data_IF_650431787055
#
_entry.id   IF_650431787055
#
_cell.length_a   1.000
_cell.length_b   1.000
_cell.length_c   1.000
_cell.angle_alpha   90.00
_cell.angle_beta   90.00
_cell.angle_gamma   90.00
#
_symmetry.space_group_name_H-M   'P 1'
#
loop_
_entity.id
_entity.type
_entity.pdbx_description
1 polymer ?
#
# COMPACT_ATOMS: atom_id res chain seq x y z
N UNK A 1 6.62 25.69 15.73
CA UNK A 1 6.79 24.37 15.77
C UNK A 1 6.00 24.73 14.20
N UNK A 2 6.84 24.59 12.78
CA UNK A 2 6.81 24.56 11.69
C UNK A 2 5.83 23.54 11.20
N UNK A 3 4.42 23.71 10.98
CA UNK A 3 4.05 22.73 10.34
C UNK A 3 4.62 21.65 9.62
N UNK A 4 4.29 20.58 9.94
CA UNK A 4 4.49 19.30 8.65
C UNK A 4 3.90 19.15 7.27
N UNK A 5 4.53 19.98 6.62
CA UNK A 5 3.94 19.95 4.99
C UNK A 5 4.10 18.58 4.36
N UNK A 6 3.44 18.03 3.53
CA UNK A 6 3.52 16.84 2.86
C UNK A 6 3.68 17.55 1.38
N UNK A 7 4.13 18.91 1.30
CA UNK A 7 4.43 19.37 -0.24
C UNK A 7 5.45 18.68 -0.62
N UNK A 8 6.03 18.35 -2.08
CA UNK A 8 7.04 17.29 -2.17
C UNK A 8 7.66 16.02 -1.88
N UNK A 9 6.71 15.67 -1.24
CA UNK A 9 6.94 14.82 -0.56
C UNK A 9 5.77 13.23 -1.29
N UNK A 10 6.82 11.90 -1.51
CA UNK A 10 6.05 10.90 -1.92
C UNK A 10 5.35 10.27 -0.39
N UNK A 11 3.88 10.23 -0.48
CA UNK A 11 2.93 9.56 0.91
C UNK A 11 2.60 8.07 0.38
N UNK A 12 3.28 7.09 1.20
CA UNK A 12 2.69 6.01 0.93
C UNK A 12 2.04 5.29 2.46
N UNK A 13 0.62 5.39 1.88
CA UNK A 13 -0.31 4.62 2.79
C UNK A 13 -0.25 2.95 2.71
N UNK A 14 0.13 2.46 4.21
CA UNK A 14 0.04 1.30 4.14
C UNK A 14 -0.47 0.25 5.23
N UNK A 15 -0.86 -0.69 5.10
CA UNK A 15 -1.72 -1.52 5.86
C UNK A 15 -0.75 -2.31 6.50
N UNK A 16 -1.39 -2.44 7.76
CA UNK A 16 -0.72 -3.57 9.33
C UNK A 16 0.04 -4.61 8.52
N UNK A 17 -0.95 -5.64 7.70
CA UNK A 17 -0.25 -6.60 7.28
C UNK A 17 0.24 -6.56 5.94
N UNK A 18 0.72 -5.65 5.79
CA UNK A 18 1.69 -5.57 4.50
C UNK A 18 2.97 -5.49 5.05
N UNK A 19 2.88 -4.10 6.08
CA UNK A 19 4.23 -3.77 6.38
C UNK A 19 4.85 -4.40 7.98
N UNK A 20 4.09 -5.32 8.36
CA UNK A 20 4.29 -6.45 9.35
C UNK A 20 3.64 -7.94 9.84
N UNK A 21 4.27 -8.99 9.82
CA UNK A 21 3.50 -10.39 9.71
C UNK A 21 2.38 -9.99 11.34
N UNK A 22 1.16 -10.40 10.56
CA UNK A 22 0.26 -10.67 11.49
C UNK A 22 -0.86 -11.82 11.15
N UNK A 23 0.15 -12.66 10.41
CA UNK A 23 -0.79 -13.93 9.97
C UNK A 23 -1.67 -15.15 10.88
N UNK A 24 -0.68 -15.07 12.02
CA UNK A 24 -1.68 -15.85 13.20
C UNK A 24 -2.70 -15.00 13.31
N UNK A 25 -2.42 -13.68 14.09
CA UNK A 25 -3.79 -12.86 14.73
C UNK A 25 -4.77 -12.72 13.24
N UNK A 26 -4.47 -12.58 11.88
CA UNK A 26 -5.67 -12.75 10.90
C UNK A 26 -6.18 -14.23 11.04
N UNK A 27 -5.80 -14.74 11.14
CA UNK A 27 -6.77 -16.38 11.47
C UNK A 27 -7.71 -16.45 12.34
N UNK A 28 -6.86 -15.50 13.60
CA UNK A 28 -8.24 -15.41 14.35
C UNK A 28 -9.14 -14.89 13.76
N UNK A 29 -8.72 -13.35 13.78
CA UNK A 29 -9.94 -12.55 13.14
C UNK A 29 -10.71 -13.76 11.55
N UNK A 30 -10.52 -13.93 10.99
CA UNK A 30 -11.28 -14.72 9.95
C UNK A 30 -12.35 -15.80 10.41
N UNK A 31 -11.76 -16.57 11.57
CA UNK A 31 -12.84 -17.38 12.37
C UNK A 31 -13.50 -16.52 13.35
N UNK A 32 -13.65 -15.35 13.03
CA UNK A 32 -15.04 -14.67 13.21
C UNK A 32 -14.87 -14.65 15.03
N UNK A 33 -14.11 -14.85 15.82
CA UNK A 33 -14.00 -14.17 17.16
C UNK A 33 -13.30 -13.30 17.73
N UNK A 34 -14.16 -11.72 17.63
CA UNK A 34 -13.88 -10.68 18.09
C UNK A 34 -12.90 -10.78 19.08
N UNK A 35 -13.20 -11.37 20.20
CA UNK A 35 -13.09 -11.72 21.51
C UNK A 35 -11.42 -12.54 21.57
N UNK A 36 -11.33 -13.58 20.95
CA UNK A 36 -10.27 -13.85 21.21
C UNK A 36 -9.54 -13.10 20.31
N UNK A 37 -9.44 -12.62 18.71
CA UNK A 37 -8.77 -11.67 18.16
C UNK A 37 -8.10 -10.38 18.83
N UNK A 38 -9.18 -9.55 19.91
CA UNK A 38 -8.88 -8.44 20.92
C UNK A 38 -7.95 -8.84 21.64
N UNK A 39 -8.36 -10.34 22.46
CA UNK A 39 -7.40 -10.83 23.81
C UNK A 39 -5.76 -10.75 23.23
N UNK A 40 -5.81 -11.64 21.68
CA UNK A 40 -4.48 -12.21 21.65
C UNK A 40 -3.56 -11.03 21.59
N UNK A 41 -4.18 -9.63 20.83
CA UNK A 41 -3.98 -8.35 20.38
C UNK A 41 -3.09 -7.58 21.90
N UNK A 42 -4.31 -7.76 22.70
CA UNK A 42 -3.65 -7.50 23.87
C UNK A 42 -2.62 -8.08 24.55
N UNK A 43 -2.34 -9.06 24.58
CA UNK A 43 -1.63 -10.21 25.45
C UNK A 43 -0.10 -9.58 24.43
N UNK A 44 -0.03 -10.05 23.22
CA UNK A 44 0.95 -9.34 22.40
C UNK A 44 1.31 -7.68 22.25
N UNK A 45 0.79 -6.77 23.04
CA UNK A 45 1.02 -5.68 22.67
C UNK A 45 1.88 -5.02 22.56
N UNK A 46 3.15 -5.27 23.56
CA UNK A 46 4.46 -5.42 23.90
C UNK A 46 5.98 -6.32 23.12
N UNK A 47 4.99 -7.16 22.08
CA UNK A 47 5.37 -7.61 21.73
C UNK A 47 5.27 -7.74 20.09
N UNK A 48 6.87 -6.65 19.55
CA UNK A 48 6.95 -6.65 18.51
C UNK A 48 6.41 -7.71 17.21
N UNK A 49 5.94 -6.91 16.00
CA UNK A 49 5.26 -8.52 15.03
C UNK A 49 6.93 -8.30 14.34
N UNK A 50 7.12 -9.66 14.08
CA UNK A 50 7.78 -9.68 12.94
C UNK A 50 7.73 -8.94 11.54
N UNK A 51 8.80 -8.18 10.59
CA UNK A 51 8.64 -7.67 9.89
C UNK A 51 8.11 -8.18 8.31
N UNK A 52 7.06 -7.35 7.92
CA UNK A 52 6.39 -8.21 6.67
C UNK A 52 6.60 -7.76 5.56
N UNK A 53 6.42 -8.23 4.34
CA UNK A 53 6.56 -8.37 3.08
C UNK A 53 7.03 -7.13 2.53
N UNK A 54 6.30 -6.32 3.02
CA UNK A 54 6.35 -4.61 2.55
C UNK A 54 7.42 -4.27 3.27
N UNK A 55 7.56 -4.73 4.45
CA UNK A 55 8.87 -3.62 5.53
C UNK A 55 9.86 -3.93 4.60
N UNK A 56 10.86 -4.36 3.79
CA UNK A 56 12.13 -3.98 3.18
C UNK A 56 12.10 -2.60 2.22
N UNK A 57 10.84 -2.53 1.66
CA UNK A 57 10.75 -1.74 0.67
C UNK A 57 10.51 0.00 1.91
N UNK A 58 9.25 -0.20 2.78
CA UNK A 58 9.02 0.74 3.53
C UNK A 58 10.48 1.65 4.33
N UNK A 59 10.97 0.48 4.45
CA UNK A 59 12.45 0.76 5.59
C UNK A 59 13.53 1.46 4.29
N UNK A 60 13.64 1.16 2.88
CA UNK A 60 14.60 1.69 1.86
C UNK A 60 13.59 2.96 1.10
N UNK A 61 12.74 3.14 1.55
CA UNK A 61 12.09 4.21 0.87
C UNK A 61 12.48 5.76 2.19
N UNK A 62 12.01 4.68 3.67
CA UNK A 62 12.37 5.69 4.40
C UNK A 62 13.84 6.42 4.80
N UNK A 63 14.53 5.07 4.37
CA UNK A 63 16.22 5.99 3.88
C UNK A 63 16.29 7.22 3.13
N UNK A 64 15.47 7.46 2.36
CA UNK A 64 15.83 8.92 1.30
C UNK A 64 15.34 9.79 2.29
N UNK A 65 14.86 10.23 3.53
CA UNK A 65 15.18 11.26 4.25
C UNK A 65 16.04 11.45 4.86
N UNK A 66 16.80 12.35 4.91
CA UNK A 66 18.10 12.77 5.49
C UNK A 66 17.39 14.59 6.46
N UNK A 67 18.44 14.69 7.27
CA UNK A 67 18.01 15.65 8.48
C UNK A 67 17.47 17.08 7.74
N UNK A 68 17.91 16.97 6.73
CA UNK A 68 17.38 18.34 6.16
C UNK A 68 16.59 18.48 4.88
N UNK A 69 16.28 17.42 4.47
CA UNK A 69 14.84 16.84 3.47
C UNK A 69 14.26 15.61 4.03
N UNK A 70 12.95 15.92 3.88
CA UNK A 70 11.87 14.47 4.45
C UNK A 70 11.61 14.63 2.80
N UNK A 71 11.77 13.47 1.92
CA UNK A 71 11.00 12.67 0.68
C UNK A 71 10.15 11.90 1.04
N UNK A 72 10.09 11.53 1.68
CA UNK A 72 8.59 9.91 2.09
C UNK A 72 8.12 10.39 3.70
N UNK A 73 6.86 9.96 3.28
CA UNK A 73 5.92 9.98 4.12
C UNK A 73 5.39 8.90 4.19
N UNK A 74 4.95 7.62 5.05
CA UNK A 74 5.17 6.73 5.50
C UNK A 74 3.64 6.70 6.33
N UNK A 75 2.18 6.61 5.94
CA UNK A 75 0.94 6.47 6.93
C UNK A 75 0.32 5.56 7.20
N UNK A 76 0.28 4.68 8.32
CA UNK A 76 -1.13 3.53 8.71
C UNK A 76 -2.28 3.35 8.10
N UNK A 77 -2.47 2.98 7.43
CA UNK A 77 -4.46 2.80 6.83
C UNK A 77 -4.54 1.43 7.19
N UNK A 78 -5.33 0.98 8.04
CA UNK A 78 -5.96 -0.25 8.51
C UNK A 78 -7.53 -0.15 9.12
N UNK A 79 -7.83 -1.15 8.65
CA UNK A 79 -9.33 -1.83 9.41
C UNK A 79 -9.14 -2.34 10.60
N UNK A 80 -7.81 -2.81 11.50
CA UNK A 80 -7.43 -3.05 12.84
C UNK A 80 -8.25 -2.00 13.81
N UNK A 81 -8.30 -2.26 15.04
CA UNK A 81 -8.80 -1.50 15.93
C UNK A 81 -7.78 -1.15 16.62
N UNK A 82 -7.97 0.56 17.26
CA UNK A 82 -6.73 0.86 17.95
C UNK A 82 -5.42 0.61 18.40
N UNK A 83 -6.31 -0.90 19.44
CA UNK A 83 -5.30 -1.51 19.94
C UNK A 83 -4.20 -2.17 19.33
N UNK A 84 -4.94 -2.81 18.75
CA UNK A 84 -3.95 -3.16 17.34
C UNK A 84 -3.20 -2.38 16.41
N UNK A 85 -3.45 -0.99 16.37
CA UNK A 85 -2.73 -0.44 15.83
C UNK A 85 -1.60 0.25 17.00
N UNK A 86 -1.76 0.45 18.25
CA UNK A 86 -0.57 0.52 18.95
C UNK A 86 0.35 -0.64 19.06
N UNK A 87 -0.06 -1.69 18.85
CA UNK A 87 1.02 -2.82 18.28
C UNK A 87 2.00 -2.52 17.25
N UNK A 88 1.20 -1.93 16.52
CA UNK A 88 1.82 -1.72 15.03
C UNK A 88 2.88 -0.27 14.90
N UNK A 89 2.72 0.45 15.65
CA UNK A 89 3.39 1.74 16.15
C UNK A 89 4.90 1.40 17.07
N UNK A 90 4.73 0.65 17.88
CA UNK A 90 5.72 -0.13 18.89
C UNK A 90 6.46 -0.68 17.65
N UNK A 91 6.10 -1.93 16.84
CA UNK A 91 6.50 -2.65 16.06
C UNK A 91 7.66 -1.45 15.28
N UNK A 92 6.91 -0.60 15.19
CA UNK A 92 7.88 0.32 13.65
C UNK A 92 8.90 0.67 14.86
N UNK A 93 8.64 1.50 16.00
CA UNK A 93 10.02 1.81 16.83
C UNK A 93 10.99 0.87 17.36
N UNK A 94 10.29 -0.45 17.34
CA UNK A 94 11.41 -2.04 17.64
C UNK A 94 11.89 -2.12 16.43
N UNK A 95 11.31 -1.89 15.62
CA UNK A 95 12.30 -2.40 14.03
C UNK A 95 12.78 -0.75 13.80
N UNK A 96 13.01 0.32 14.07
CA UNK A 96 14.07 1.55 13.76
C UNK A 96 13.15 2.24 12.34
N UNK A 97 11.82 2.27 12.04
CA UNK A 97 11.25 3.19 11.40
C UNK A 97 10.08 3.99 12.68
N UNK A 98 10.39 4.53 13.57
CA UNK A 98 9.92 5.53 14.44
C UNK A 98 9.73 6.85 14.20
N UNK A 99 10.02 7.25 12.72
CA UNK A 99 9.14 8.44 11.57
C UNK A 99 7.77 7.75 11.45
N UNK A 100 7.69 6.77 11.72
CA UNK A 100 5.87 6.02 11.09
C UNK A 100 5.36 6.52 12.03
N UNK A 101 4.68 7.95 12.10
CA UNK A 101 4.02 8.12 13.21
C UNK A 101 2.29 8.12 12.82
N UNK A 102 2.17 8.58 11.67
CA UNK A 102 0.65 8.92 11.55
C UNK A 102 -0.04 7.18 11.10
N UNK A 103 -1.33 7.39 11.73
CA UNK A 103 -2.21 6.13 11.33
C UNK A 103 -3.85 6.30 11.58
N UNK A 104 -4.35 5.61 10.69
CA UNK A 104 -5.80 5.57 10.73
C UNK A 104 -6.45 4.21 10.56
N UNK A 105 -6.97 3.80 12.03
CA UNK A 105 -7.97 2.63 11.82
C UNK A 105 -8.92 2.22 12.48
N UNK A 106 -9.94 2.20 11.57
CA UNK A 106 -11.26 2.32 11.57
C UNK A 106 -12.54 1.31 12.32
N UNK A 107 -11.45 0.26 12.94
CA UNK A 107 -12.31 -0.67 13.64
C UNK A 107 -13.32 -1.32 12.51
N UNK A 108 -12.84 -1.86 11.73
CA UNK A 108 -14.05 -2.66 10.49
C UNK A 108 -14.76 -1.74 9.51
N UNK A 109 -14.33 -0.89 9.54
CA UNK A 109 -15.28 0.19 8.39
C UNK A 109 -14.08 0.28 7.08
N UNK A 110 -14.58 0.68 5.88
CA UNK A 110 -13.84 1.21 4.99
C UNK A 110 -13.08 2.41 5.26
N UNK A 111 -11.60 2.54 5.24
CA UNK A 111 -11.05 3.17 6.02
C UNK A 111 -10.11 4.15 4.00
N UNK A 112 -10.91 3.88 3.32
CA UNK A 112 -10.32 4.71 1.78
C UNK A 112 -11.00 5.83 1.92
N UNK A 113 -11.65 6.34 2.32
CA UNK A 113 -11.57 7.77 1.93
C UNK A 113 -10.90 8.82 2.72
N UNK A 114 -10.06 7.91 3.89
CA UNK A 114 -9.20 8.48 4.23
C UNK A 114 -7.83 8.67 3.12
N UNK A 115 -7.53 8.02 2.03
CA UNK A 115 -6.48 8.24 1.43
C UNK A 115 -6.19 9.62 0.81
N UNK A 116 -7.52 10.25 0.46
CA UNK A 116 -7.59 11.39 -0.18
C UNK A 116 -6.61 13.08 0.57
N UNK A 117 -7.43 12.61 2.19
CA UNK A 117 -6.71 13.73 3.16
C UNK A 117 -5.77 12.94 4.14
N UNK A 118 -5.04 11.78 3.69
CA UNK A 118 -4.12 11.89 4.58
C UNK A 118 -2.74 12.19 3.06
N UNK A 119 -3.15 12.66 2.10
CA UNK A 119 -2.17 13.10 0.79
C UNK A 119 -1.76 11.61 0.55
N UNK A 120 -2.14 10.77 0.05
CA UNK A 120 -1.70 9.47 0.02
C UNK A 120 -1.10 9.48 -1.89
N UNK A 121 -0.30 9.21 -2.15
CA UNK A 121 0.07 8.82 -3.66
C UNK A 121 0.29 7.39 -3.93
N UNK A 122 0.32 6.15 -2.82
CA UNK A 122 0.22 4.69 -3.00
C UNK A 122 -0.48 4.46 -2.24
N UNK A 123 -1.10 3.68 -2.67
CA UNK A 123 -1.70 2.47 -0.88
C UNK A 123 -1.27 1.08 -1.46
N UNK A 124 -1.08 0.57 -0.50
CA UNK A 124 -0.17 -0.69 -0.18
C UNK A 124 -0.63 -1.85 0.63
N UNK A 125 -1.37 -3.21 0.46
CA UNK A 125 -2.32 -3.88 1.31
C UNK A 125 -2.11 -4.95 1.10
N UNK A 126 -1.98 -6.09 2.10
CA UNK A 126 -2.21 -7.50 2.02
C UNK A 126 -3.37 -8.23 1.68
N UNK A 127 -4.51 -6.65 2.11
CA UNK A 127 -6.02 -7.27 1.50
C UNK A 127 -6.46 -6.77 0.11
N UNK A 128 -6.82 -7.96 -0.60
CA UNK A 128 -7.25 -7.59 -1.76
C UNK A 128 -8.12 -6.87 -2.50
N UNK A 129 -9.54 -6.90 -1.34
CA UNK A 129 -10.46 -6.27 -1.27
C UNK A 129 -10.68 -4.86 -1.00
N UNK A 130 -9.32 -4.34 -0.07
CA UNK A 130 -8.57 -2.68 -0.03
C UNK A 130 -8.25 -2.34 -1.29
N UNK A 131 -7.61 -3.41 -2.11
CA UNK A 131 -6.57 -2.99 -2.71
C UNK A 131 -7.55 -2.74 -4.11
N UNK A 132 -8.30 -3.01 -4.29
CA UNK A 132 -10.03 -3.00 -5.29
C UNK A 132 -10.43 -1.62 -5.18
N UNK A 133 -11.02 -1.70 -3.71
CA UNK A 133 -11.60 -0.53 -3.11
C UNK A 133 -11.12 0.65 -3.56
N UNK A 134 -9.88 0.74 -3.26
CA UNK A 134 -9.13 2.10 -3.59
C UNK A 134 -8.31 2.18 -5.10
N UNK A 135 -8.37 1.70 -6.17
CA UNK A 135 -8.09 1.42 -7.19
C UNK A 135 -9.72 1.97 -7.83
N UNK A 136 -11.01 1.46 -7.29
CA UNK A 136 -12.34 1.92 -7.78
C UNK A 136 -12.18 3.34 -7.56
N UNK A 137 -11.67 4.09 -6.53
CA UNK A 137 -12.03 5.67 -6.17
C UNK A 137 -11.02 6.32 -6.98
N UNK A 138 -10.03 5.40 -7.68
CA UNK A 138 -8.73 6.60 -8.58
C UNK A 138 -7.61 6.07 -7.80
N UNK A 139 -7.42 5.88 -6.88
CA UNK A 139 -6.46 5.97 -6.48
C UNK A 139 -5.30 4.74 -6.68
N UNK A 140 -4.07 5.15 -7.37
CA UNK A 140 -3.05 4.00 -7.49
C UNK A 140 -2.90 2.94 -5.90
N UNK A 141 -2.71 1.74 -6.20
CA UNK A 141 -2.81 1.02 -5.25
C UNK A 141 -2.71 -0.72 -5.43
N UNK A 142 -1.59 -1.36 -4.64
CA UNK A 142 -1.48 -2.75 -4.81
C UNK A 142 -1.52 -3.36 -4.29
N UNK A 143 -1.76 -4.81 -4.19
CA UNK A 143 -1.84 -6.27 -3.08
C UNK A 143 0.19 -6.58 -3.40
N UNK A 144 0.18 -6.67 -1.95
CA UNK A 144 1.47 -7.08 -1.33
C UNK A 144 1.21 -8.38 -1.01
N UNK A 145 2.25 -9.47 -1.60
CA UNK A 145 1.50 -10.91 -1.50
C UNK A 145 2.42 -11.25 -0.19
N UNK A 146 1.52 -11.25 1.05
CA UNK A 146 2.44 -12.03 2.35
C UNK A 146 3.07 -12.92 2.27
N UNK A 147 2.86 -14.00 1.29
CA UNK A 147 3.42 -15.16 1.28
C UNK A 147 4.68 -15.39 0.56
N UNK A 148 5.11 -14.32 -0.02
CA UNK A 148 5.96 -14.15 -0.98
C UNK A 148 7.57 -14.61 -0.43
N UNK A 149 8.41 -14.49 -0.56
CA UNK A 149 9.99 -14.74 -0.09
C UNK A 149 10.35 -12.82 0.20
N UNK A 150 10.60 -12.96 1.84
CA UNK A 150 11.55 -11.57 1.97
C UNK A 150 12.22 -10.94 1.10
N UNK A 151 12.44 -9.57 0.94
CA UNK A 151 13.31 -9.27 -0.06
C UNK A 151 14.83 -9.16 0.99
N UNK A 152 15.73 -10.16 0.57
CA UNK A 152 16.90 -10.38 0.80
C UNK A 152 17.74 -8.91 1.06
N UNK A 153 18.64 -8.87 1.88
CA UNK A 153 19.34 -7.45 2.32
C UNK A 153 20.30 -7.52 1.03
N UNK A 154 20.40 -8.01 0.36
CA UNK A 154 21.38 -7.38 -1.17
C UNK A 154 20.91 -6.20 -1.74
N UNK A 155 21.86 -5.31 -1.83
CA UNK A 155 21.36 -3.95 -1.86
C UNK A 155 20.79 -3.17 -0.94
N UNK A 156 20.78 -2.96 -0.24
CA UNK A 156 20.05 -2.32 0.61
C UNK A 156 19.68 -0.89 0.93
N UNK A 157 20.80 -0.13 -0.07
CA UNK A 157 20.12 1.63 -0.31
C UNK A 157 19.58 2.01 -1.82
N UNK A 158 18.69 0.38 -2.31
CA UNK A 158 18.46 0.62 -3.55
C UNK A 158 17.31 0.11 -3.75
N UNK A 159 15.81 1.14 -4.23
CA UNK A 159 14.79 0.72 -4.61
C UNK A 159 14.69 0.15 -5.90
N UNK A 160 14.44 -0.66 -6.58
CA UNK A 160 13.91 -1.20 -7.58
C UNK A 160 12.46 -1.41 -7.46
N UNK A 161 12.10 -1.17 -8.77
CA UNK A 161 10.17 -0.86 -8.55
C UNK A 161 10.73 -1.27 -10.39
N UNK A 162 9.72 -2.39 -10.81
CA UNK A 162 9.24 -2.58 -12.13
C UNK A 162 7.77 -2.36 -12.01
N UNK A 163 7.01 -1.49 -13.36
CA UNK A 163 5.66 -1.99 -13.67
C UNK A 163 4.96 -2.40 -14.57
N UNK A 164 4.43 -3.09 -14.87
CA UNK A 164 3.99 -3.25 -16.05
C UNK A 164 3.33 -2.41 -17.03
N UNK A 165 3.12 -2.31 -18.24
CA UNK A 165 2.59 -1.36 -19.08
C UNK A 165 1.14 -1.08 -19.04
N UNK A 166 0.50 -2.39 -19.89
CA UNK A 166 -1.20 -2.22 -19.57
C UNK A 166 -1.59 -2.57 -18.33
N UNK A 167 -2.75 -1.83 -18.76
CA UNK A 167 -3.61 -1.74 -17.10
C UNK A 167 -2.64 -1.07 -15.69
N UNK A 168 -1.50 -0.07 -15.64
CA UNK A 168 -0.50 -0.07 -14.93
C UNK A 168 -0.70 1.10 -14.98
N UNK A 169 0.65 1.16 -16.14
CA UNK A 169 1.23 2.28 -16.51
C UNK A 169 -0.03 3.16 -18.04
N UNK A 170 -0.41 2.53 -18.23
CA UNK A 170 -1.49 2.67 -19.52
C UNK A 170 -2.65 1.77 -19.59
N UNK A 171 -4.10 2.76 -20.30
CA UNK A 171 -5.10 1.80 -19.96
C UNK A 171 -5.18 1.09 -20.20
N UNK A 172 -6.52 0.23 -19.87
CA UNK A 172 -6.62 -1.36 -20.61
C UNK A 172 -7.76 -1.51 -21.25
N UNK A 173 -7.84 -0.09 -21.98
CA UNK A 173 -8.86 0.39 -23.20
C UNK A 173 -9.04 -0.57 -24.33
N UNK A 174 -8.10 -0.96 -24.78
CA UNK A 174 -7.54 -1.57 -26.29
C UNK A 174 -8.12 -3.26 -25.71
N UNK A 175 -8.25 -3.49 -24.43
CA UNK A 175 -8.19 -5.37 -23.70
C UNK A 175 -9.36 -5.15 -23.57
N UNK A 176 -10.55 -3.90 -23.17
CA UNK A 176 -11.66 -3.98 -22.75
C UNK A 176 -12.66 -4.14 -24.12
N UNK A 177 -11.52 -3.55 -25.25
CA UNK A 177 -12.43 -3.80 -26.58
C UNK A 177 -12.63 -5.28 -26.86
N UNK A 178 -11.20 -5.97 -26.25
CA UNK A 178 -11.50 -7.46 -27.03
C UNK A 178 -11.90 -8.11 -25.97
N UNK A 179 -12.51 -7.82 -24.63
CA UNK A 179 -12.81 -9.04 -24.13
C UNK A 179 -14.75 -8.65 -24.56
N UNK A 180 -14.75 -7.73 -25.08
CA UNK A 180 -16.79 -7.00 -25.42
C UNK A 180 -16.82 -7.14 -26.68
N UNK A 181 -15.85 -7.04 -27.91
CA UNK A 181 -16.21 -6.92 -29.21
C UNK A 181 -15.39 -8.02 -29.73
N UNK A 182 -14.41 -9.04 -29.48
CA UNK A 182 -13.69 -10.12 -29.80
C UNK A 182 -12.65 -9.16 -30.78
N UNK A 183 -11.57 -10.14 -31.08
CA UNK A 183 -10.45 -9.68 -31.84
C UNK A 183 -10.58 -8.74 -33.16
N UNK A 184 -11.98 -8.78 -33.96
CA UNK A 184 -11.71 -8.27 -34.98
C UNK A 184 -11.86 -6.41 -34.77
N UNK A 185 -12.54 -6.36 -33.07
CA UNK A 185 -12.84 -4.76 -33.58
C UNK A 185 -11.50 -4.36 -32.51
N UNK A 186 -10.74 -5.30 -31.58
CA UNK A 186 -9.41 -5.08 -31.24
C UNK A 186 -8.29 -4.25 -32.60
N UNK A 187 -8.44 -5.21 -32.94
CA UNK A 187 -7.09 -5.08 -34.53
C UNK A 187 -7.83 -3.80 -35.34
N UNK A 188 -8.94 -3.18 -34.97
CA UNK A 188 -9.82 -2.09 -36.16
C UNK A 188 -8.94 -0.74 -35.09
N UNK A 189 -9.68 -1.15 -33.62
CA UNK A 189 -9.34 0.33 -32.60
C UNK A 189 -7.20 0.55 -32.19
N UNK A 190 -7.08 -0.84 -32.23
CA UNK A 190 -5.57 -0.72 -32.64
C UNK A 190 -4.46 0.28 -33.85
N UNK A 191 -5.23 -0.62 -34.65
CA UNK A 191 -4.91 0.51 -36.33
C UNK A 191 -5.23 1.56 -36.26
N UNK A 192 -6.87 2.03 -35.90
CA UNK A 192 -7.24 3.18 -35.83
C UNK A 192 -6.58 4.36 -35.03
N UNK A 193 -5.91 3.36 -33.75
CA UNK A 193 -5.74 4.58 -32.92
C UNK A 193 -4.10 4.51 -32.77
N UNK A 194 -3.36 3.68 -33.72
CA UNK A 194 -2.28 3.33 -33.68
C UNK A 194 -1.10 4.97 -33.25
N UNK A 195 -1.72 6.38 -33.93
CA UNK A 195 -1.18 7.52 -33.56
C UNK A 195 -1.10 8.11 -32.47
N UNK A 196 -1.92 7.52 -31.63
CA UNK A 196 -2.74 8.62 -30.47
C UNK A 196 -1.92 7.62 -29.05
N UNK A 197 -1.37 8.76 -29.09
CA UNK A 197 -0.48 7.83 -27.10
C UNK A 197 -1.59 7.68 -26.28
N UNK A 198 -1.38 6.34 -25.51
CA UNK A 198 -1.90 5.22 -24.63
C UNK A 198 -2.59 6.47 -23.59
N UNK A 199 -3.69 6.41 -22.93
CA UNK A 199 -4.55 7.01 -22.00
C UNK A 199 -3.88 6.20 -21.18
N UNK A 200 -3.98 7.25 -19.79
CA UNK A 200 -3.18 6.98 -18.62
C UNK A 200 -3.40 5.67 -17.89
N UNK A 201 -3.28 4.84 -17.32
CA UNK A 201 -3.06 4.11 -16.69
C UNK A 201 -3.09 3.88 -14.51
N UNK A 202 -4.09 3.16 -13.60
CA UNK A 202 -4.06 3.64 -12.97
C UNK A 202 -3.00 4.30 -11.92
N UNK A 203 -1.66 3.93 -12.40
CA UNK A 203 -0.48 3.96 -11.68
C UNK A 203 -0.03 5.53 -12.21
N UNK A 204 -0.51 6.13 -13.26
CA UNK A 204 0.43 7.36 -13.62
C UNK A 204 0.58 8.70 -12.86
N UNK A 205 -0.60 8.98 -11.54
CA UNK A 205 -0.82 9.12 -10.73
C UNK A 205 0.85 9.17 -9.73
N UNK A 206 0.88 8.32 -9.32
CA UNK A 206 2.32 7.39 -8.79
C UNK A 206 3.37 8.45 -9.35
N UNK A 207 4.01 8.54 -11.24
CA UNK A 207 4.95 8.57 -11.52
C UNK A 207 4.97 10.21 -11.66
N UNK A 208 3.81 10.82 -11.48
CA UNK A 208 4.11 12.17 -11.72
C UNK A 208 3.63 12.83 -10.27
N UNK A 209 4.02 12.31 -8.99
CA UNK A 209 4.02 13.15 -7.76
C UNK A 209 5.39 13.03 -7.56
#
# INVERSE_FOLDING_TARGET
MTALTLDDKLVVAISSRALFDFEEENRVFEHGDDRAYVQLQRERLDIPAPPGVAFSLVRKLLAFNHAEHQRVEVVLLSRNDPVSGMRVFRSCQAHGLASVQRGVFTQGRDPFRYLRPLGAHLFLSANETDVRSALHLGFPAARVLTESVQAGDAHPREVRIAFDGDAVLFSDEAERVYQSEGLAAFQRHESAKAAQPLPEGPFKPLLAA
#
